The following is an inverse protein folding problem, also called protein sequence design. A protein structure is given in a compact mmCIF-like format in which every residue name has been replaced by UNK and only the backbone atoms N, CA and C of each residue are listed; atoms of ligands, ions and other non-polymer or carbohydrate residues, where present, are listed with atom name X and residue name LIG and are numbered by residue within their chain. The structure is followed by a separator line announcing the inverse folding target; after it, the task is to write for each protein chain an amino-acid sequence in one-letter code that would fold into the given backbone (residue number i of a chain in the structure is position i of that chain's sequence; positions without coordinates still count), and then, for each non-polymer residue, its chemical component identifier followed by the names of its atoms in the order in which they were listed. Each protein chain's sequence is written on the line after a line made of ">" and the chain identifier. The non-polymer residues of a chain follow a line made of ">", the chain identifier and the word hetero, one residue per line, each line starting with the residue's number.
data_IF_150895845169
#
_entry.id   IF_150895845169
#
_cell.length_a   1.000
_cell.length_b   1.000
_cell.length_c   1.000
_cell.angle_alpha   90.00
_cell.angle_beta   90.00
_cell.angle_gamma   90.00
#
_symmetry.space_group_name_H-M   'P 1'
#
loop_
_entity.id
_entity.type
_entity.pdbx_description
1 polymer ?
#
# COMPACT_ATOMS: atom_id res chain seq x y z
N UNK A 1 -22.50 4.65 18.61
CA UNK A 1 -21.42 5.24 17.86
C UNK A 1 -20.36 6.26 18.91
N UNK A 2 -18.93 5.40 18.46
CA UNK A 2 -18.14 6.35 18.96
C UNK A 2 -17.82 7.30 18.36
N UNK A 3 -17.45 8.22 19.24
CA UNK A 3 -16.98 9.85 18.53
C UNK A 3 -15.24 9.75 19.10
N UNK A 4 -14.71 9.47 18.68
CA UNK A 4 -13.11 9.29 19.05
C UNK A 4 -12.77 10.87 18.72
N UNK A 5 -12.95 11.62 19.85
CA UNK A 5 -12.62 12.73 20.00
C UNK A 5 -11.04 12.84 19.77
N UNK A 6 -10.28 14.42 19.73
CA UNK A 6 -8.56 14.50 19.55
C UNK A 6 -8.35 13.76 20.94
N UNK A 7 -9.29 14.29 22.32
CA UNK A 7 -8.54 14.17 23.53
C UNK A 7 -8.29 12.50 23.59
N UNK A 8 -9.01 11.49 23.06
CA UNK A 8 -8.96 10.21 23.00
C UNK A 8 -8.09 9.24 22.23
N UNK A 9 -7.63 9.96 21.02
CA UNK A 9 -6.63 9.92 19.98
C UNK A 9 -5.28 10.19 21.00
N UNK A 10 -4.84 11.16 21.76
CA UNK A 10 -4.26 11.72 22.76
C UNK A 10 -3.80 11.25 23.70
N UNK A 11 -5.13 10.51 24.25
CA UNK A 11 -4.54 9.47 25.83
C UNK A 11 -3.84 8.44 24.75
N UNK A 12 -4.41 7.90 23.90
CA UNK A 12 -3.85 6.38 23.25
C UNK A 12 -2.64 6.64 23.18
N UNK A 13 -2.15 7.61 22.60
CA UNK A 13 -0.75 8.10 21.79
C UNK A 13 0.52 8.03 22.95
N UNK A 14 -0.62 8.55 24.46
CA UNK A 14 0.47 8.51 25.33
C UNK A 14 0.37 7.30 26.16
N UNK A 15 -0.58 6.09 25.82
CA UNK A 15 -0.63 5.04 26.69
C UNK A 15 0.63 4.24 25.59
N UNK A 16 1.08 4.17 24.08
CA UNK A 16 1.51 3.49 23.57
C UNK A 16 2.86 3.86 23.46
N UNK A 17 2.97 5.59 23.42
CA UNK A 17 4.32 6.08 24.23
C UNK A 17 5.01 5.27 25.07
N UNK A 18 3.96 4.83 26.41
CA UNK A 18 4.47 4.58 27.63
C UNK A 18 4.92 3.04 27.38
N UNK A 19 4.20 2.33 26.48
CA UNK A 19 4.61 0.73 26.61
C UNK A 19 5.76 0.66 25.43
N UNK A 20 6.08 1.83 24.83
CA UNK A 20 7.45 1.59 23.84
C UNK A 20 8.66 2.35 24.74
N UNK A 21 8.28 2.98 25.98
CA UNK A 21 9.08 3.48 26.69
C UNK A 21 9.87 2.38 27.52
N UNK A 22 9.03 1.49 27.91
CA UNK A 22 9.44 -0.17 28.45
C UNK A 22 9.73 -0.93 27.12
N UNK A 23 9.06 -0.94 26.41
CA UNK A 23 9.41 -2.09 25.35
C UNK A 23 9.64 -1.33 24.15
N UNK A 24 11.11 -0.79 23.76
CA UNK A 24 11.31 -0.24 22.67
C UNK A 24 11.35 -0.99 21.08
N UNK A 25 11.25 -2.55 21.44
CA UNK A 25 10.46 -3.14 20.02
C UNK A 25 9.33 -4.15 20.37
N UNK A 26 8.01 -3.75 20.77
CA UNK A 26 7.10 -3.61 20.89
C UNK A 26 6.42 -3.34 19.68
N UNK A 27 6.71 -3.88 18.65
CA UNK A 27 6.43 -3.84 17.16
C UNK A 27 4.72 -3.57 17.30
N UNK A 28 3.47 -4.22 17.80
CA UNK A 28 2.31 -3.75 17.98
C UNK A 28 2.03 -2.46 18.06
N UNK A 29 2.18 -1.97 19.57
CA UNK A 29 3.02 -1.01 19.79
C UNK A 29 3.26 -0.39 19.16
N UNK A 30 3.98 0.02 18.20
CA UNK A 30 4.23 0.68 17.34
C UNK A 30 3.84 1.13 15.89
N UNK A 31 3.24 -0.03 15.62
CA UNK A 31 1.81 -0.09 14.59
C UNK A 31 0.55 0.81 14.92
N UNK A 32 0.27 0.22 16.21
CA UNK A 32 -0.52 1.16 16.92
C UNK A 32 -0.68 2.50 17.27
N UNK A 33 0.38 3.01 17.64
CA UNK A 33 0.70 4.49 17.25
C UNK A 33 0.77 5.43 16.21
N UNK A 34 1.14 4.72 15.06
CA UNK A 34 1.26 5.45 14.08
C UNK A 34 -0.07 5.23 13.52
N UNK A 35 -0.92 4.30 13.98
CA UNK A 35 -2.35 4.89 13.61
C UNK A 35 -3.52 5.53 14.35
N UNK A 36 -3.08 5.52 15.76
CA UNK A 36 -3.26 6.81 16.14
C UNK A 36 -3.25 8.20 15.80
N UNK A 37 -1.60 7.79 15.50
CA UNK A 37 -1.79 9.67 14.94
C UNK A 37 -2.19 9.53 13.20
N UNK A 38 -2.58 8.46 12.75
CA UNK A 38 -3.30 8.88 11.16
C UNK A 38 -4.56 9.50 11.67
N UNK A 39 -5.67 8.91 12.51
CA UNK A 39 -6.50 8.83 12.68
C UNK A 39 -6.99 10.58 13.24
N UNK A 40 -5.93 11.00 14.64
CA UNK A 40 -5.99 11.82 14.53
C UNK A 40 -5.72 12.60 13.74
N UNK A 41 -5.44 12.75 12.92
CA UNK A 41 -4.90 13.68 11.47
C UNK A 41 -3.87 14.11 11.40
N UNK A 42 -2.61 14.21 12.28
CA UNK A 42 -1.44 13.87 11.78
C UNK A 42 0.08 12.78 11.27
N UNK A 43 -0.64 12.87 9.75
CA UNK A 43 0.16 12.56 8.66
C UNK A 43 1.59 12.34 9.23
N UNK A 44 2.38 13.46 9.36
CA UNK A 44 3.46 13.91 9.76
C UNK A 44 3.68 12.64 10.81
N UNK A 45 3.35 12.48 11.42
CA UNK A 45 3.79 11.79 12.70
C UNK A 45 3.79 11.09 12.54
N UNK A 46 2.38 10.25 12.16
CA UNK A 46 1.58 8.45 11.29
C UNK A 46 2.88 8.33 10.83
N UNK A 47 3.11 9.12 9.87
CA UNK A 47 4.57 8.42 8.46
C UNK A 47 6.00 8.14 9.22
N UNK A 48 6.03 8.88 10.53
CA UNK A 48 7.50 8.65 11.09
C UNK A 48 7.30 7.56 11.85
N UNK A 49 6.15 7.10 12.23
CA UNK A 49 6.60 5.95 13.34
C UNK A 49 5.92 4.98 12.35
N UNK A 50 5.57 5.18 11.61
CA UNK A 50 5.24 4.04 10.39
C UNK A 50 6.71 3.42 9.91
N UNK A 51 7.61 4.53 9.56
CA UNK A 51 9.06 4.00 9.13
C UNK A 51 9.71 3.45 10.23
N UNK A 52 9.50 3.36 11.56
CA UNK A 52 10.03 3.09 12.96
C UNK A 52 9.78 1.49 12.46
N UNK A 53 8.12 0.98 12.48
CA UNK A 53 7.44 0.22 12.56
C UNK A 53 8.20 -0.41 11.24
N UNK A 54 8.73 -0.05 9.98
CA UNK A 54 9.39 -0.79 8.80
C UNK A 54 10.64 -1.23 9.51
N UNK A 55 11.48 -0.14 10.19
CA UNK A 55 12.70 -1.09 10.64
C UNK A 55 12.48 -1.79 11.53
N UNK A 56 11.19 -1.96 11.87
CA UNK A 56 11.39 -3.23 12.66
C UNK A 56 11.16 -4.11 12.24
N UNK A 57 10.30 -4.23 11.60
CA UNK A 57 9.75 -4.80 10.18
C UNK A 57 9.99 -4.64 8.68
N UNK A 58 11.47 -5.26 8.43
CA UNK A 58 10.98 -4.60 6.85
C UNK A 58 10.30 -5.40 5.79
N UNK A 59 9.58 -6.66 6.36
CA UNK A 59 8.59 -7.44 5.10
C UNK A 59 7.49 -7.56 5.78
N UNK A 60 7.02 -6.88 6.56
CA UNK A 60 5.63 -7.04 7.44
C UNK A 60 4.87 -6.09 6.54
N UNK A 61 3.40 -7.35 5.74
CA UNK A 61 2.85 -6.53 5.16
C UNK A 61 2.16 -5.55 5.44
N UNK A 62 1.69 -5.44 6.46
CA UNK A 62 0.95 -4.45 7.69
C UNK A 62 1.62 -3.40 7.87
N UNK A 63 3.19 -3.32 8.04
CA UNK A 63 3.57 -2.25 7.69
C UNK A 63 3.63 -1.29 6.64
N UNK A 64 3.47 -1.64 5.35
CA UNK A 64 3.64 -1.31 4.60
C UNK A 64 2.36 -0.68 3.89
N UNK A 65 1.45 -1.51 4.35
CA UNK A 65 -0.52 -1.22 4.05
C UNK A 65 -0.66 0.20 4.96
N UNK A 66 -0.06 0.46 6.36
CA UNK A 66 -0.05 0.88 6.77
C UNK A 66 0.27 2.62 6.22
N UNK A 67 1.66 2.04 5.88
CA UNK A 67 2.24 3.25 5.00
C UNK A 67 1.83 4.36 3.43
N UNK A 68 1.43 3.06 2.99
CA UNK A 68 0.53 3.44 1.91
C UNK A 68 -0.51 4.31 2.52
N UNK A 69 -1.01 4.22 3.33
CA UNK A 69 -2.30 4.62 3.42
C UNK A 69 -1.91 6.34 4.28
N UNK A 70 -1.24 6.26 5.04
CA UNK A 70 -0.75 7.87 5.72
C UNK A 70 -0.27 8.11 4.53
N UNK A 71 0.84 8.13 3.51
CA UNK A 71 1.38 8.79 2.70
C UNK A 71 0.16 8.67 1.24
N UNK A 72 -0.92 8.50 1.20
CA UNK A 72 -2.20 8.41 0.22
C UNK A 72 -2.93 10.08 1.32
N UNK A 73 -3.08 9.73 2.62
CA UNK A 73 -3.47 10.96 2.98
C UNK A 73 -2.69 12.30 3.43
N UNK A 74 -1.26 12.06 3.53
CA UNK A 74 -0.69 12.86 3.09
C UNK A 74 -0.40 13.74 2.15
N UNK A 75 -0.51 13.43 0.90
CA UNK A 75 -0.58 13.67 -0.59
C UNK A 75 0.66 13.35 -1.30
N UNK A 76 0.96 12.72 -1.10
CA UNK A 76 2.59 11.54 -1.36
C UNK A 76 1.27 10.42 -2.13
N UNK A 77 1.58 10.28 -3.76
CA UNK A 77 0.57 9.36 -4.07
C UNK A 77 1.22 8.28 -4.95
N UNK A 78 3.26 8.98 -4.96
CA UNK A 78 4.11 8.14 -5.39
C UNK A 78 4.24 7.50 -4.67
N UNK A 79 4.54 7.32 -3.17
CA UNK A 79 5.35 6.80 -2.50
C UNK A 79 4.45 6.23 -2.09
N UNK A 80 3.06 5.98 -1.63
CA UNK A 80 1.94 5.56 -1.20
C UNK A 80 1.83 4.37 -2.35
N UNK A 81 1.95 4.81 -3.53
CA UNK A 81 1.71 3.69 -4.64
C UNK A 81 2.90 2.56 -4.08
N UNK A 82 4.22 2.93 -4.09
CA UNK A 82 5.38 2.41 -3.90
C UNK A 82 4.94 1.08 -2.76
N UNK A 83 4.79 1.64 -1.53
CA UNK A 83 4.17 1.26 -0.30
C UNK A 83 3.04 0.01 -0.76
N UNK A 84 2.37 0.50 -0.99
CA UNK A 84 1.04 -0.41 -1.58
C UNK A 84 1.77 -1.67 -2.43
N UNK A 85 2.58 -1.48 -3.25
CA UNK A 85 3.06 -2.39 -3.85
C UNK A 85 4.02 -3.54 -2.94
N UNK A 86 4.34 -2.87 -2.11
CA UNK A 86 5.58 -3.83 -1.65
C UNK A 86 4.56 -4.43 -0.21
N UNK A 87 3.80 -3.93 -0.21
CA UNK A 87 2.19 -4.75 0.59
C UNK A 87 2.04 -6.04 -0.18
N UNK A 88 1.64 -5.71 -1.39
CA UNK A 88 1.14 -7.00 -2.08
C UNK A 88 2.24 -7.78 -2.32
N UNK A 89 3.67 -7.60 -2.28
CA UNK A 89 4.56 -8.68 -2.62
C UNK A 89 4.74 -9.49 -1.36
N UNK A 90 4.65 -8.29 -0.10
CA UNK A 90 4.80 -9.36 1.23
C UNK A 90 3.82 -10.24 1.31
N UNK A 91 2.45 -9.87 0.70
CA UNK A 91 1.19 -10.76 0.89
C UNK A 91 1.99 -11.81 0.43
N UNK A 92 2.48 -11.61 -0.93
CA UNK A 92 2.58 -12.86 -2.00
C UNK A 92 3.86 -14.41 -1.21
N UNK A 93 4.68 -13.36 -0.61
CA UNK A 93 5.80 -14.38 0.16
C UNK A 93 5.18 -14.66 1.23
N UNK A 94 4.48 -14.25 2.28
CA UNK A 94 3.58 -14.83 3.03
C UNK A 94 2.84 -16.29 2.69
N UNK A 95 1.97 -16.09 1.70
CA UNK A 95 1.17 -17.10 1.09
C UNK A 95 1.80 -18.36 0.39
N UNK A 96 3.16 -18.13 -0.40
CA UNK A 96 3.99 -18.57 -0.75
C UNK A 96 4.93 -19.34 0.57
N UNK A 97 5.17 -19.09 1.22
CA UNK A 97 5.12 -19.83 2.53
C UNK A 97 4.08 -20.95 3.28
N UNK A 98 2.95 -20.66 3.15
CA UNK A 98 2.11 -21.71 3.62
C UNK A 98 1.62 -22.59 2.50
N UNK A 99 1.68 -22.07 1.19
CA UNK A 99 1.36 -23.15 0.00
C UNK A 99 2.07 -22.42 -1.17
N UNK A 100 3.04 -23.09 -1.12
CA UNK A 100 3.84 -22.86 -2.35
C UNK A 100 3.44 -22.83 -3.85
N UNK A 101 2.88 -24.40 -3.89
CA UNK A 101 1.82 -24.05 -5.48
C UNK A 101 0.73 -23.40 -5.18
N UNK A 102 -0.15 -23.30 -4.49
CA UNK A 102 -0.98 -22.39 -4.91
C UNK A 102 -0.61 -20.83 -4.83
N UNK A 103 0.34 -20.08 -4.29
CA UNK A 103 0.95 -19.36 -4.03
C UNK A 103 1.18 -18.98 -5.59
N UNK A 104 1.68 -19.59 -6.04
CA UNK A 104 2.71 -19.66 -7.41
C UNK A 104 1.64 -19.26 -8.47
N UNK A 105 0.49 -20.18 -8.39
CA UNK A 105 -0.48 -20.55 -9.44
C UNK A 105 -1.63 -18.86 -9.09
N UNK A 106 -1.49 -18.16 -7.87
CA UNK A 106 -1.88 -17.50 -8.12
C UNK A 106 -1.51 -15.79 -8.28
N UNK A 107 -0.42 -15.81 -8.28
CA UNK A 107 0.86 -14.94 -9.07
C UNK A 107 1.14 -15.18 -10.52
N UNK A 108 1.03 -16.46 -11.08
CA UNK A 108 0.61 -16.51 -12.38
C UNK A 108 -0.49 -16.17 -12.85
N UNK A 109 -1.74 -15.90 -12.67
CA UNK A 109 -3.22 -15.85 -12.81
C UNK A 109 -2.90 -14.60 -12.79
N UNK A 110 -2.50 -13.84 -11.48
CA UNK A 110 -2.53 -12.09 -11.97
C UNK A 110 -1.54 -11.73 -12.82
N UNK A 111 -0.60 -12.52 -13.05
CA UNK A 111 -0.16 -11.78 -14.04
C UNK A 111 -0.39 -12.06 -15.61
N UNK A 112 -1.12 -12.79 -16.06
CA UNK A 112 -1.97 -13.02 -16.71
C UNK A 112 -2.95 -12.02 -16.71
N UNK A 113 -3.36 -11.71 -15.63
CA UNK A 113 -4.51 -10.92 -15.77
C UNK A 113 -4.14 -9.62 -16.31
N UNK A 114 -2.87 -9.22 -15.52
CA UNK A 114 -2.09 -8.36 -15.64
C UNK A 114 -1.94 -7.95 -17.50
N UNK A 115 -1.17 -8.88 -17.90
CA UNK A 115 -1.52 -8.85 -19.24
C UNK A 115 -2.77 -8.79 -20.31
N UNK A 116 -3.73 -9.11 -20.24
CA UNK A 116 -4.48 -9.30 -20.30
C UNK A 116 -5.39 -8.13 -20.36
N UNK A 117 -5.34 -7.59 -19.17
CA UNK A 117 -6.37 -6.64 -19.15
C UNK A 117 -5.83 -5.31 -20.33
N UNK A 118 -5.15 -4.93 -20.18
CA UNK A 118 -4.89 -4.08 -21.12
C UNK A 118 -5.33 -4.72 -22.91
N UNK A 119 -5.71 -5.28 -22.97
CA UNK A 119 -5.91 -5.76 -24.49
C UNK A 119 -6.43 -4.87 -24.84
N UNK A 120 -6.37 -4.50 -24.91
CA UNK A 120 -6.40 -2.98 -25.78
C UNK A 120 -6.79 -2.85 -26.03
N UNK A 121 -6.79 -2.42 -26.04
CA UNK A 121 -7.18 -1.17 -26.18
C UNK A 121 -7.22 -1.30 -27.91
N UNK A 122 -7.44 -1.54 -28.53
CA UNK A 122 -7.94 -0.91 -29.74
C UNK A 122 -8.41 -0.45 -30.13
N UNK A 123 -7.80 0.90 -29.69
CA UNK A 123 -7.95 2.02 -30.26
C UNK A 123 -8.72 1.83 -31.35
N UNK A 124 -9.81 2.14 -31.87
CA UNK A 124 -10.42 1.41 -32.57
C UNK A 124 -10.04 2.49 -33.81
N UNK A 125 -10.62 3.33 -34.16
CA UNK A 125 -10.35 3.85 -35.12
C UNK A 125 -9.34 5.19 -34.58
N UNK A 126 -8.11 4.78 -34.71
CA UNK A 126 -7.40 5.39 -34.69
C UNK A 126 -7.68 6.84 -35.49
N UNK A 127 -8.84 7.45 -35.98
CA UNK A 127 -9.44 8.15 -37.44
C UNK A 127 -8.01 9.20 -37.49
N UNK A 128 -6.37 9.47 -36.74
CA UNK A 128 -5.38 10.20 -37.60
C UNK A 128 -4.92 9.59 -37.98
N UNK A 129 -4.79 8.11 -38.06
CA UNK A 129 -3.66 7.50 -38.69
C UNK A 129 -4.77 6.94 -39.84
N UNK A 130 -5.75 6.56 -40.02
CA UNK A 130 -6.65 6.17 -40.72
C UNK A 130 -6.18 6.54 -42.17
N UNK A 131 -6.29 6.63 -42.78
CA UNK A 131 -5.97 7.50 -43.63
C UNK A 131 -4.90 6.70 -44.20
N UNK A 132 -3.91 6.56 -43.68
CA UNK A 132 -2.70 6.26 -44.60
C UNK A 132 -2.51 4.87 -44.64
N UNK A 133 -3.13 4.56 -44.15
CA UNK A 133 -3.00 3.24 -44.60
C UNK A 133 -3.52 2.54 -45.23
N UNK A 134 -4.08 3.13 -45.89
CA UNK A 134 -4.77 2.31 -47.05
C UNK A 134 -4.10 2.74 -47.64
N UNK A 135 -3.62 2.48 -48.32
CA UNK A 135 -3.67 2.64 -48.64
C UNK A 135 -3.87 3.13 -49.34
N UNK A 136 -3.54 3.34 -49.79
CA UNK A 136 -4.08 3.42 -50.17
C UNK A 136 -3.84 3.21 -50.57
N UNK A 137 -3.78 3.82 -50.74
CA UNK A 137 -4.42 3.34 -50.66
C UNK A 137 -4.60 3.86 -51.21
N UNK A 138 -4.11 3.46 -51.62
CA UNK A 138 -4.60 3.97 -51.79
C UNK A 138 -4.86 4.51 -52.28
N UNK A 139 -4.80 4.46 -52.67
CA UNK A 139 -4.66 4.54 -52.06
C UNK A 139 -5.03 5.29 -52.20
#
# INVERSE_FOLDING_TARGET
>A
MFDFSRGEFDSAIEKLRGVLAREPEHFDAQLALGMAYYRKGDFTSAIAEGHKAEKMRPREQLVHTNLSLFYMKAGDKVTAEHHGLQAKIESWREDAKKDPATAKAEMADGLQMARQAPQPMKFPSQPWKKKSDKPAENK
#
